data_IF_129630039818
#
_entry.id   IF_129630039818
#
_cell.length_a   1.000
_cell.length_b   1.000
_cell.length_c   1.000
_cell.angle_alpha   90.00
_cell.angle_beta   90.00
_cell.angle_gamma   90.00
#
_symmetry.space_group_name_H-M   'P 1'
#
loop_
_entity.id
_entity.type
_entity.pdbx_description
1 polymer ?
#
# COMPACT_ATOMS: atom_id res chain seq x y z
N UNK A 1 7.39 -20.58 -42.09
CA UNK A 1 7.05 -19.23 -42.75
C UNK A 1 6.30 -18.54 -41.21
N UNK A 2 6.87 -17.70 -40.53
CA UNK A 2 6.17 -16.61 -40.13
C UNK A 2 7.26 -15.43 -39.96
N UNK A 3 6.99 -14.64 -40.81
CA UNK A 3 7.25 -13.13 -40.81
C UNK A 3 6.65 -12.00 -40.24
N UNK A 4 6.55 -11.79 -38.38
CA UNK A 4 5.85 -10.30 -37.48
C UNK A 4 6.92 -10.04 -37.90
N UNK A 5 7.11 -8.88 -38.73
CA UNK A 5 7.38 -7.46 -39.15
C UNK A 5 6.21 -6.35 -38.34
N UNK A 6 6.40 -5.86 -37.22
CA UNK A 6 6.13 -4.72 -36.23
C UNK A 6 6.91 -3.80 -35.63
N UNK A 7 7.89 -2.97 -36.46
CA UNK A 7 8.24 -1.82 -36.71
C UNK A 7 7.61 -0.73 -36.80
N UNK A 8 6.36 -0.02 -36.18
CA UNK A 8 6.14 1.42 -36.62
C UNK A 8 6.68 2.10 -35.49
N UNK A 9 7.51 3.09 -36.05
CA UNK A 9 8.28 4.01 -35.39
C UNK A 9 6.78 5.65 -35.95
N UNK A 10 5.73 5.43 -35.51
CA UNK A 10 5.09 6.81 -35.77
C UNK A 10 5.64 8.05 -35.78
N UNK A 11 6.64 8.68 -36.30
CA UNK A 11 7.13 9.89 -35.84
C UNK A 11 5.56 10.87 -36.08
N UNK A 12 5.42 11.43 -35.40
CA UNK A 12 4.51 12.21 -34.92
C UNK A 12 4.45 13.76 -34.94
N UNK A 13 5.10 14.87 -36.12
CA UNK A 13 5.16 15.23 -36.28
C UNK A 13 3.47 16.54 -36.24
N UNK A 14 4.04 18.23 -35.43
CA UNK A 14 2.69 19.09 -35.62
C UNK A 14 1.95 19.26 -35.15
N UNK A 15 1.35 19.94 -34.44
CA UNK A 15 0.63 21.32 -34.16
C UNK A 15 0.86 21.87 -33.32
N UNK A 16 0.56 23.28 -33.50
CA UNK A 16 0.50 24.28 -32.17
C UNK A 16 -0.70 25.00 -31.67
N UNK A 17 -0.76 25.06 -30.19
CA UNK A 17 -1.70 25.76 -30.08
C UNK A 17 -3.41 25.34 -29.55
N UNK A 18 -3.37 24.84 -28.46
CA UNK A 18 -4.64 24.67 -27.75
C UNK A 18 -4.95 24.49 -26.17
N UNK A 19 -5.79 24.84 -25.83
CA UNK A 19 -6.21 25.03 -23.96
C UNK A 19 -5.89 23.84 -23.77
N UNK A 20 -5.00 22.89 -23.20
CA UNK A 20 -5.26 21.48 -22.41
C UNK A 20 -5.83 21.68 -21.55
N UNK A 21 -7.27 21.32 -21.30
CA UNK A 21 -7.94 20.96 -19.86
C UNK A 21 -7.16 19.93 -19.74
N UNK A 22 -6.60 20.03 -19.10
CA UNK A 22 -5.91 18.71 -17.91
C UNK A 22 -6.74 17.99 -17.42
N UNK A 23 -7.15 16.96 -18.50
CA UNK A 23 -8.15 15.86 -17.57
C UNK A 23 -7.05 14.62 -16.82
N UNK A 24 -6.79 14.93 -15.52
CA UNK A 24 -6.27 13.99 -14.28
C UNK A 24 -7.16 13.13 -14.29
N UNK A 25 -6.57 12.10 -15.37
CA UNK A 25 -7.32 10.62 -15.59
C UNK A 25 -6.11 9.90 -14.34
N UNK A 26 -7.04 9.56 -13.34
CA UNK A 26 -6.50 9.42 -12.32
C UNK A 26 -6.63 7.69 -12.55
N UNK A 27 -4.91 7.44 -12.60
CA UNK A 27 -5.04 6.19 -13.07
C UNK A 27 -5.19 5.75 -11.88
N UNK A 28 -5.74 4.36 -11.52
CA UNK A 28 -5.76 3.37 -10.95
C UNK A 28 -4.58 2.45 -10.43
N UNK A 29 -3.64 2.90 -9.61
CA UNK A 29 -2.88 2.23 -9.01
C UNK A 29 -2.85 1.15 -8.70
N UNK A 30 -3.15 -0.16 -9.10
CA UNK A 30 -3.04 -1.43 -8.28
C UNK A 30 -1.32 -1.01 -7.46
N UNK A 31 -2.02 -1.91 -6.27
CA UNK A 31 -0.86 -2.24 -5.01
C UNK A 31 0.00 -3.30 -5.56
N UNK A 32 0.92 -3.17 -5.66
CA UNK A 32 2.44 -4.25 -6.38
C UNK A 32 2.33 -5.06 -4.99
N UNK A 33 2.10 -6.66 -5.85
CA UNK A 33 1.90 -7.80 -5.11
C UNK A 33 3.31 -7.74 -4.19
N UNK A 34 4.40 -7.31 -4.13
CA UNK A 34 5.34 -7.46 -3.46
C UNK A 34 5.05 -6.09 -2.25
N UNK A 35 4.73 -5.35 -2.75
CA UNK A 35 4.73 -4.11 -1.08
C UNK A 35 3.33 -4.72 -0.49
N UNK A 36 2.41 -4.94 -1.05
CA UNK A 36 1.22 -5.89 0.18
C UNK A 36 1.94 -7.10 0.94
N UNK A 37 2.62 -7.80 0.33
CA UNK A 37 3.48 -9.35 0.77
C UNK A 37 4.29 -8.67 2.05
N UNK A 38 5.23 -7.22 1.54
CA UNK A 38 6.19 -6.59 2.44
C UNK A 38 5.35 -5.63 3.89
N UNK A 39 4.42 -5.21 3.43
CA UNK A 39 3.32 -4.55 4.50
C UNK A 39 2.70 -6.12 5.33
N UNK A 40 2.68 -6.84 4.41
CA UNK A 40 1.58 -8.15 5.91
C UNK A 40 2.49 -8.36 6.83
N UNK A 41 4.20 -8.80 6.58
CA UNK A 41 5.05 -9.42 7.32
C UNK A 41 5.47 -8.75 7.90
N UNK A 42 5.45 -7.42 8.45
CA UNK A 42 5.81 -6.29 9.30
C UNK A 42 5.31 -6.54 10.67
N UNK A 43 6.16 -6.29 11.41
CA UNK A 43 5.76 -6.78 13.08
C UNK A 43 5.02 -5.48 13.34
N UNK A 44 3.80 -6.08 14.37
CA UNK A 44 2.86 -4.54 14.86
C UNK A 44 3.11 -3.68 15.26
N UNK A 45 4.34 -3.63 15.92
CA UNK A 45 5.07 -2.55 16.78
C UNK A 45 5.53 -1.28 15.35
N UNK A 46 5.78 -1.70 14.30
CA UNK A 46 6.36 -1.04 13.36
C UNK A 46 5.11 -0.79 11.78
N UNK A 47 3.84 -1.39 12.24
CA UNK A 47 2.34 -0.79 11.02
C UNK A 47 1.55 0.05 12.06
N UNK A 48 1.47 -0.25 13.19
CA UNK A 48 0.71 0.33 14.36
C UNK A 48 1.05 0.53 15.87
N UNK A 49 1.94 1.40 15.67
CA UNK A 49 2.72 1.80 16.99
C UNK A 49 1.23 2.06 18.20
N UNK A 50 0.42 2.64 18.05
CA UNK A 50 -0.45 2.96 18.74
C UNK A 50 -1.11 1.84 19.79
N UNK A 51 -1.57 1.03 18.30
CA UNK A 51 -2.23 -0.19 19.45
C UNK A 51 -1.21 -1.12 20.06
N UNK A 52 0.27 -1.15 19.35
CA UNK A 52 0.73 -1.87 20.18
C UNK A 52 1.21 -1.23 21.42
N UNK A 53 1.52 0.06 21.58
CA UNK A 53 1.45 0.26 22.91
C UNK A 53 0.44 0.27 23.89
N UNK A 54 -1.08 -0.09 23.64
CA UNK A 54 -2.14 0.56 24.10
C UNK A 54 -1.99 -1.32 24.96
N UNK A 55 -1.39 -2.19 23.51
CA UNK A 55 -1.22 -4.06 24.14
C UNK A 55 -0.06 -4.15 25.25
N UNK A 56 0.83 -3.34 24.75
CA UNK A 56 2.16 -3.08 26.02
C UNK A 56 1.53 -2.72 27.78
N UNK A 57 0.55 -2.14 27.37
CA UNK A 57 0.07 -0.90 28.78
C UNK A 57 -1.10 -2.38 29.25
N UNK A 58 -1.64 -2.89 28.77
CA UNK A 58 -2.55 -3.87 29.39
C UNK A 58 -1.69 -5.35 29.90
N UNK A 59 -0.92 -5.80 29.45
CA UNK A 59 0.19 -6.80 29.66
C UNK A 59 0.91 -5.98 31.12
N UNK A 60 1.22 -5.19 30.87
CA UNK A 60 1.45 -4.42 32.18
C UNK A 60 0.79 -4.27 33.45
N UNK A 61 -0.27 -3.83 33.12
CA UNK A 61 -1.57 -4.17 34.01
C UNK A 61 -1.99 -5.35 34.83
N UNK A 62 -1.93 -6.35 33.96
CA UNK A 62 -2.62 -7.82 34.12
C UNK A 62 -1.24 -8.29 34.80
N UNK A 63 -0.11 -7.88 34.75
CA UNK A 63 1.57 -8.60 35.67
C UNK A 63 1.40 -7.97 36.68
N UNK A 64 1.05 -6.70 37.21
CA UNK A 64 1.49 -5.71 38.42
C UNK A 64 -0.19 -5.73 39.84
N UNK A 65 -1.33 -6.79 38.58
CA UNK A 65 -2.75 -6.62 39.38
C UNK A 65 -2.89 -8.11 39.93
N UNK A 66 -3.25 -8.56 40.89
CA UNK A 66 -4.12 -9.85 40.95
C UNK A 66 -5.63 -9.95 40.46
N UNK A 67 -5.85 -10.35 39.37
CA UNK A 67 -7.29 -10.82 39.03
C UNK A 67 -8.09 -12.48 39.54
N UNK A 68 -9.05 -11.50 40.41
CA UNK A 68 -9.70 -12.27 41.24
C UNK A 68 -10.98 -12.68 40.58
N UNK A 69 -11.36 -12.58 39.28
CA UNK A 69 -12.67 -13.04 38.31
C UNK A 69 -12.53 -14.78 38.00
N UNK A 70 -13.53 -15.18 38.61
CA UNK A 70 -13.35 -16.62 38.38
C UNK A 70 -13.78 -16.70 36.92
N UNK A 71 -13.68 -16.51 35.90
CA UNK A 71 -13.64 -16.60 34.72
C UNK A 71 -12.46 -16.05 33.89
N UNK A 72 -11.56 -15.20 34.55
CA UNK A 72 -10.99 -14.43 33.68
C UNK A 72 -9.16 -15.65 34.36
#
# INVERSE_FOLDING_TARGET
MFHNLLKSNAIFLASKHGHHRFLNVFTRGYVSAQGQKEYLNKHLKDIDPEVYDIIEQEKRRQRESIVLIPSE
#
